data_IF_407270794171
#
_entry.id   IF_407270794171
#
_cell.length_a   1.000
_cell.length_b   1.000
_cell.length_c   1.000
_cell.angle_alpha   90.00
_cell.angle_beta   90.00
_cell.angle_gamma   90.00
#
_symmetry.space_group_name_H-M   'P 1'
#
loop_
_entity.id
_entity.type
_entity.pdbx_description
1 polymer ?
#
# COMPACT_ATOMS: atom_id res chain seq x y z
N UNK A 1 18.32 20.41 -4.84
CA UNK A 1 19.04 19.06 -4.59
C UNK A 1 17.34 17.79 -5.01
N UNK A 2 16.26 18.37 -4.21
CA UNK A 2 15.09 17.47 -3.74
C UNK A 2 13.89 17.79 -5.16
N UNK A 3 13.75 18.99 -5.42
CA UNK A 3 13.35 19.26 -7.30
C UNK A 3 13.39 18.12 -8.39
N UNK A 4 15.15 18.40 -8.24
CA UNK A 4 15.45 17.14 -9.28
C UNK A 4 15.08 15.85 -9.48
N UNK A 5 15.40 15.24 -7.64
CA UNK A 5 14.60 14.04 -7.87
C UNK A 5 13.77 13.67 -7.45
N UNK A 6 12.57 14.70 -7.62
CA UNK A 6 11.55 14.21 -7.72
C UNK A 6 10.99 14.46 -9.34
N UNK A 7 11.51 15.23 -9.74
CA UNK A 7 11.43 15.21 -11.77
C UNK A 7 11.91 14.04 -12.08
N UNK A 8 13.36 13.03 -11.15
CA UNK A 8 13.48 11.84 -11.63
C UNK A 8 13.00 10.84 -11.24
N UNK A 9 12.32 10.66 -10.52
CA UNK A 9 11.03 9.71 -9.67
C UNK A 9 9.97 9.46 -10.94
N UNK A 10 9.27 10.82 -11.12
CA UNK A 10 8.85 10.77 -12.43
C UNK A 10 8.65 10.53 -13.40
N UNK A 11 9.86 11.11 -13.99
CA UNK A 11 10.37 10.44 -15.24
C UNK A 11 10.60 8.96 -15.44
N UNK A 12 11.38 8.24 -13.80
CA UNK A 12 11.78 6.81 -13.82
C UNK A 12 10.06 5.97 -13.66
N UNK A 13 8.71 6.48 -13.27
CA UNK A 13 7.86 6.00 -13.08
C UNK A 13 7.31 5.72 -14.43
N UNK A 14 7.37 6.55 -15.54
CA UNK A 14 7.15 7.30 -17.17
C UNK A 14 7.79 5.63 -17.68
N UNK A 15 9.13 6.22 -17.52
CA UNK A 15 10.10 5.07 -18.29
C UNK A 15 9.78 3.54 -17.93
N UNK A 16 10.17 3.01 -16.52
CA UNK A 16 9.56 1.99 -16.26
C UNK A 16 7.88 1.20 -16.86
N UNK A 17 6.93 1.98 -16.73
CA UNK A 17 5.47 2.11 -17.24
C UNK A 17 5.77 2.09 -18.89
N UNK A 18 6.36 2.60 -19.89
CA UNK A 18 6.51 2.42 -20.93
C UNK A 18 7.43 0.99 -21.29
N UNK A 19 8.59 1.02 -20.73
CA UNK A 19 9.53 -0.04 -20.81
C UNK A 19 8.72 -1.51 -21.13
N UNK A 20 7.77 -1.54 -19.29
CA UNK A 20 6.82 -2.84 -19.16
C UNK A 20 5.84 -2.89 -20.20
N UNK A 21 5.37 -1.97 -20.72
CA UNK A 21 4.65 -2.03 -22.04
C UNK A 21 4.91 -2.76 -23.10
N UNK A 22 6.06 -2.64 -23.91
CA UNK A 22 6.59 -2.95 -24.90
C UNK A 22 7.84 -3.62 -24.52
N UNK A 23 7.88 -4.88 -24.52
CA UNK A 23 9.02 -5.69 -24.65
C UNK A 23 9.83 -6.10 -25.62
N UNK A 24 9.27 -5.99 -26.44
CA UNK A 24 10.24 -6.02 -28.28
C UNK A 24 11.58 -6.26 -28.23
N UNK A 25 11.92 -4.96 -27.51
CA UNK A 25 13.61 -4.77 -27.48
C UNK A 25 14.28 -5.38 -26.76
N UNK A 26 13.63 -6.69 -26.30
CA UNK A 26 14.26 -8.01 -25.66
C UNK A 26 14.40 -9.15 -26.75
N UNK A 27 13.37 -9.20 -27.65
CA UNK A 27 13.39 -10.33 -28.60
C UNK A 27 14.87 -10.31 -29.45
N UNK A 28 15.21 -9.30 -29.67
CA UNK A 28 16.47 -8.98 -30.20
C UNK A 28 17.48 -9.75 -29.87
N UNK A 29 18.24 -10.11 -28.27
CA UNK A 29 18.70 -10.62 -27.49
C UNK A 29 18.39 -12.26 -27.39
N UNK A 30 17.23 -12.89 -28.30
CA UNK A 30 17.38 -13.90 -28.36
C UNK A 30 17.87 -14.95 -29.14
N UNK A 31 18.85 -15.90 -28.99
CA UNK A 31 19.64 -17.19 -29.58
C UNK A 31 18.63 -17.09 -30.75
N UNK A 32 17.35 -17.74 -30.89
CA UNK A 32 16.57 -18.00 -31.59
C UNK A 32 16.52 -16.22 -33.11
N UNK A 33 16.70 -15.53 -32.85
CA UNK A 33 16.49 -13.71 -33.07
C UNK A 33 18.19 -13.60 -33.37
N UNK A 34 19.00 -14.34 -33.56
CA UNK A 34 20.70 -13.74 -33.48
C UNK A 34 21.20 -13.19 -32.30
N UNK A 35 20.63 -13.03 -31.39
CA UNK A 35 21.45 -12.37 -29.81
C UNK A 35 22.62 -13.75 -29.28
N UNK A 36 22.83 -13.47 -28.36
CA UNK A 36 23.91 -14.37 -27.28
C UNK A 36 23.31 -14.60 -26.08
N UNK A 37 21.73 -14.85 -25.70
CA UNK A 37 21.50 -15.47 -24.53
C UNK A 37 20.48 -16.52 -24.90
N UNK A 38 20.05 -17.44 -24.23
CA UNK A 38 19.42 -18.66 -24.11
C UNK A 38 17.74 -18.02 -23.94
N UNK A 39 16.68 -18.26 -24.84
CA UNK A 39 15.44 -17.84 -24.70
C UNK A 39 15.20 -17.99 -23.56
N UNK A 40 15.26 -19.21 -23.04
CA UNK A 40 14.29 -18.84 -21.29
C UNK A 40 14.43 -18.22 -20.63
N UNK A 41 16.22 -17.53 -20.79
CA UNK A 41 16.72 -16.46 -19.87
C UNK A 41 16.34 -15.33 -20.24
N UNK A 42 16.02 -14.85 -21.78
CA UNK A 42 15.36 -14.00 -21.87
C UNK A 42 13.85 -13.35 -21.57
N UNK A 43 13.12 -14.58 -22.23
CA UNK A 43 11.47 -14.63 -21.75
C UNK A 43 11.79 -14.60 -19.79
N UNK A 44 12.37 -15.15 -18.89
CA UNK A 44 12.42 -14.52 -17.84
C UNK A 44 12.77 -13.02 -17.45
N UNK A 45 13.25 -12.54 -18.14
CA UNK A 45 13.41 -11.05 -17.98
C UNK A 45 12.70 -10.11 -18.43
N UNK A 46 11.63 -10.61 -19.33
CA UNK A 46 10.58 -9.88 -20.34
C UNK A 46 9.62 -10.02 -19.07
N UNK A 47 9.43 -11.18 -18.18
CA UNK A 47 8.84 -11.68 -17.20
C UNK A 47 8.73 -10.47 -15.72
N UNK A 48 10.26 -10.02 -15.47
CA UNK A 48 10.64 -9.42 -14.58
C UNK A 48 9.72 -7.78 -14.96
N UNK A 49 10.62 -7.46 -15.91
CA UNK A 49 9.94 -6.14 -16.78
C UNK A 49 8.38 -6.17 -16.90
N UNK A 50 7.75 -6.89 -17.21
CA UNK A 50 6.49 -6.58 -17.23
C UNK A 50 5.39 -6.41 -16.14
N UNK A 51 6.65 -6.55 -14.94
CA UNK A 51 6.05 -6.30 -13.27
C UNK A 51 6.37 -4.84 -12.67
N UNK A 52 7.48 -4.18 -13.20
CA UNK A 52 7.70 -3.02 -12.90
C UNK A 52 6.75 -1.96 -13.22
N UNK A 53 6.12 -1.74 -14.10
CA UNK A 53 4.79 -0.95 -13.80
C UNK A 53 4.17 -0.88 -12.78
N UNK A 54 3.65 -2.25 -12.54
CA UNK A 54 3.01 -2.30 -11.04
C UNK A 54 3.72 -2.22 -10.06
N UNK A 55 4.83 -2.24 -9.86
CA UNK A 55 5.90 -1.79 -9.29
C UNK A 55 6.20 -0.70 -8.80
N UNK A 56 6.33 0.30 -9.79
CA UNK A 56 6.30 1.94 -10.38
C UNK A 56 5.01 2.54 -9.72
N UNK A 57 3.80 1.97 -10.11
CA UNK A 57 2.74 2.99 -9.43
C UNK A 57 2.62 2.72 -7.64
N UNK A 58 3.39 1.54 -7.29
CA UNK A 58 3.26 1.53 -5.68
C UNK A 58 4.25 2.51 -5.18
N UNK A 59 5.20 3.24 -6.03
CA UNK A 59 5.98 4.33 -5.44
C UNK A 59 5.22 5.45 -4.97
N UNK A 60 4.45 5.55 -5.76
CA UNK A 60 2.95 6.74 -4.80
C UNK A 60 2.65 6.67 -3.50
N UNK A 61 2.12 4.71 -3.41
CA UNK A 61 2.00 4.24 -2.19
C UNK A 61 2.77 4.30 -1.18
N UNK A 62 3.75 4.08 -1.07
CA UNK A 62 4.72 3.83 -0.35
C UNK A 62 5.66 5.75 0.29
N UNK A 63 5.12 6.36 -0.63
CA UNK A 63 5.29 8.03 -0.41
C UNK A 63 4.11 8.01 0.62
N UNK A 64 2.43 7.76 0.43
CA UNK A 64 1.91 8.05 1.21
C UNK A 64 1.62 7.36 2.88
N UNK A 65 2.51 6.17 2.04
CA UNK A 65 2.25 5.35 4.11
C UNK A 65 3.54 5.94 4.54
N UNK A 66 4.81 6.18 4.27
CA UNK A 66 5.78 7.09 4.36
C UNK A 66 5.04 8.37 5.48
N UNK A 67 4.47 9.16 4.68
CA UNK A 67 4.45 10.19 5.36
C UNK A 67 3.32 10.08 6.25
N UNK A 68 2.51 8.87 6.56
CA UNK A 68 1.60 8.69 8.30
C UNK A 68 2.84 8.42 8.76
N UNK A 69 3.91 7.46 8.67
CA UNK A 69 5.04 7.27 9.57
C UNK A 69 5.95 8.37 10.09
N UNK A 70 6.07 9.14 9.44
CA UNK A 70 6.76 10.30 9.24
C UNK A 70 6.24 11.64 10.25
N UNK A 71 5.06 12.20 9.59
CA UNK A 71 3.94 13.28 9.53
C UNK A 71 3.11 12.98 10.25
N UNK A 72 2.74 12.49 10.11
CA UNK A 72 0.87 12.16 10.57
C UNK A 72 1.54 11.80 12.57
N UNK A 73 2.99 10.65 12.73
CA UNK A 73 2.88 10.70 14.00
C UNK A 73 3.31 11.70 14.55
N UNK A 74 3.81 13.07 14.12
CA UNK A 74 4.47 14.45 14.56
C UNK A 74 3.26 14.86 14.99
N UNK A 75 2.36 15.39 14.15
CA UNK A 75 0.97 15.52 14.12
C UNK A 75 0.36 15.07 15.53
N UNK A 76 0.45 13.36 16.13
CA UNK A 76 -0.21 12.61 16.94
C UNK A 76 0.40 12.63 18.36
N UNK A 77 2.12 13.23 18.31
CA UNK A 77 3.04 13.34 19.33
C UNK A 77 2.07 15.21 19.85
N UNK A 78 1.02 15.65 19.61
CA UNK A 78 1.02 17.13 19.55
C UNK A 78 -0.71 16.89 20.18
N UNK A 79 -0.89 15.36 19.97
CA UNK A 79 -2.63 15.48 20.79
C UNK A 79 -2.22 15.44 22.71
N UNK A 80 -3.36 15.34 22.86
CA UNK A 80 -3.32 14.77 24.73
C UNK A 80 -3.31 13.51 24.59
N UNK A 81 -2.02 13.31 25.23
CA UNK A 81 -1.31 11.82 25.57
C UNK A 81 -1.68 11.83 26.95
N UNK A 82 -2.12 12.43 27.72
CA UNK A 82 -2.69 11.74 28.87
C UNK A 82 -3.79 10.78 29.17
N UNK A 83 -3.23 10.34 30.09
CA UNK A 83 -4.22 8.90 29.98
C UNK A 83 -5.39 9.38 31.10
N UNK A 84 -5.74 10.33 31.96
CA UNK A 84 -6.57 10.85 32.60
C UNK A 84 -6.76 12.50 31.88
N UNK A 85 -7.65 12.75 31.46
CA UNK A 85 -7.43 14.22 31.05
C UNK A 85 -8.25 15.12 32.02
N UNK A 86 -8.66 14.88 32.95
CA UNK A 86 -9.02 15.76 34.36
C UNK A 86 -7.84 15.92 35.03
N UNK A 87 -6.80 15.15 34.98
CA UNK A 87 -5.86 15.70 35.97
C UNK A 87 -4.59 15.88 34.87
N UNK A 88 -3.60 17.26 35.26
CA UNK A 88 -3.04 18.08 34.59
C UNK A 88 -1.85 17.32 34.56
N UNK A 89 -0.83 16.48 35.81
CA UNK A 89 -0.41 15.63 36.13
C UNK A 89 -0.47 14.13 35.40
N UNK A 90 -1.50 13.94 35.09
CA UNK A 90 -1.48 12.23 34.64
C UNK A 90 -0.03 11.78 33.78
N UNK A 91 -0.09 10.94 34.20
CA UNK A 91 0.65 9.95 33.35
C UNK A 91 0.65 10.01 31.34
N UNK A 92 1.66 10.44 30.84
CA UNK A 92 1.65 10.52 29.59
C UNK A 92 1.90 9.44 28.41
N UNK A 93 1.13 8.76 27.25
CA UNK A 93 2.07 7.87 26.61
C UNK A 93 3.08 8.48 25.45
N UNK A 94 3.98 7.84 25.34
CA UNK A 94 4.90 8.36 24.24
C UNK A 94 4.25 8.65 22.90
N UNK A 95 4.05 9.78 22.53
CA UNK A 95 3.11 9.88 21.22
C UNK A 95 3.67 8.94 20.06
N UNK A 96 5.03 8.73 19.97
CA UNK A 96 5.57 7.69 19.31
C UNK A 96 5.04 6.45 19.19
N UNK A 97 4.92 5.69 20.75
CA UNK A 97 3.83 4.42 20.58
C UNK A 97 2.47 4.43 19.99
N UNK A 98 2.18 5.15 19.68
CA UNK A 98 0.79 5.49 18.54
C UNK A 98 1.17 4.40 17.72
N UNK A 99 2.51 4.57 16.30
CA UNK A 99 2.76 3.47 15.68
C UNK A 99 2.51 2.20 15.68
N UNK A 100 2.60 1.80 16.78
CA UNK A 100 2.04 0.43 17.48
C UNK A 100 1.11 -0.41 16.95
N UNK A 101 -0.38 0.61 16.55
CA UNK A 101 -1.61 0.38 16.22
C UNK A 101 -1.48 -0.15 14.81
N UNK A 102 -0.57 0.13 14.11
CA UNK A 102 -0.71 0.05 12.16
C UNK A 102 -0.45 -1.61 12.25
N UNK A 103 0.61 -2.20 12.99
CA UNK A 103 1.26 -3.59 13.17
C UNK A 103 -0.15 -4.53 14.04
N UNK A 104 -0.64 -3.83 14.89
CA UNK A 104 -1.27 -4.40 15.64
C UNK A 104 -2.98 -5.18 14.49
N UNK A 105 -3.18 -3.38 14.16
CA UNK A 105 -4.26 -3.74 12.58
C UNK A 105 -4.11 -4.85 11.59
N UNK A 106 -2.55 -4.68 11.03
CA UNK A 106 -2.37 -5.88 9.99
C UNK A 106 -2.37 -7.22 10.86
N UNK A 107 -2.26 -7.88 12.00
CA UNK A 107 -2.54 -8.85 12.64
C UNK A 107 -4.03 -8.84 12.42
N UNK A 108 -4.68 -8.34 12.68
CA UNK A 108 -6.59 -8.61 12.90
C UNK A 108 -6.76 -8.83 11.70
N UNK A 109 -6.41 -8.16 10.72
CA UNK A 109 -6.74 -7.88 9.27
C UNK A 109 -6.75 -9.12 8.58
N UNK A 110 -5.84 -9.26 8.55
CA UNK A 110 -5.01 -10.84 7.56
C UNK A 110 -5.81 -11.29 7.67
N UNK A 111 -6.42 -12.51 9.26
CA UNK A 111 -6.86 -13.28 9.35
C UNK A 111 -8.32 -12.82 8.96
N UNK A 112 -9.13 -11.91 9.34
CA UNK A 112 -10.11 -11.38 9.08
C UNK A 112 -10.70 -11.69 7.11
N UNK A 113 -9.41 -11.10 6.31
CA UNK A 113 -9.40 -10.90 5.06
C UNK A 113 -9.16 -12.46 4.26
N UNK A 114 -8.76 -13.09 4.62
CA UNK A 114 -8.34 -14.56 4.52
C UNK A 114 -9.62 -15.33 4.95
N UNK A 115 -9.97 -15.35 6.19
CA UNK A 115 -10.94 -16.41 6.73
C UNK A 115 -12.25 -15.81 6.03
N UNK A 116 -12.91 -15.12 5.97
CA UNK A 116 -13.97 -14.15 6.06
C UNK A 116 -14.21 -13.57 4.79
N UNK A 117 -13.73 -12.52 4.29
CA UNK A 117 -13.44 -11.28 3.42
C UNK A 117 -14.01 -12.29 1.94
N UNK A 118 -12.64 -12.99 1.98
CA UNK A 118 -12.20 -13.61 0.70
C UNK A 118 -13.06 -14.92 0.46
N UNK A 119 -13.60 -15.46 1.30
CA UNK A 119 -14.38 -16.67 0.98
C UNK A 119 -15.72 -15.89 0.90
N UNK A 120 -16.01 -15.13 1.43
CA UNK A 120 -17.57 -14.50 0.91
C UNK A 120 -17.47 -13.87 -0.33
N UNK A 121 -16.60 -13.07 -0.61
CA UNK A 121 -16.89 -12.67 -2.14
C UNK A 121 -16.50 -13.65 -2.96
N UNK A 122 -15.73 -14.90 -3.16
CA UNK A 122 -16.09 -16.27 -4.08
C UNK A 122 -17.12 -17.05 -4.01
N UNK A 123 -17.83 -16.53 -2.62
CA UNK A 123 -18.81 -17.41 -2.71
C UNK A 123 -20.36 -16.63 -3.45
N UNK A 124 -19.89 -15.14 -2.89
CA UNK A 124 -21.36 -14.15 -3.74
C UNK A 124 -21.14 -13.81 -5.54
N UNK A 125 -19.44 -13.75 -6.04
CA UNK A 125 -19.38 -13.37 -7.44
C UNK A 125 -18.96 -14.65 -8.00
N UNK A 126 -18.38 -15.71 -7.16
CA UNK A 126 -18.45 -17.30 -8.03
C UNK A 126 -16.59 -17.00 -8.67
N UNK A 127 -15.96 -15.83 -8.17
CA UNK A 127 -14.48 -15.53 -8.66
C UNK A 127 -13.64 -15.34 -7.50
N UNK A 128 -12.55 -15.91 -7.50
CA UNK A 128 -11.75 -15.64 -6.66
C UNK A 128 -11.21 -13.58 -6.72
N UNK A 129 -11.01 -13.62 -5.78
CA UNK A 129 -10.84 -11.85 -6.05
C UNK A 129 -9.11 -11.49 -6.16
N UNK A 130 -9.31 -10.76 -7.41
CA UNK A 130 -8.33 -10.92 -8.24
C UNK A 130 -7.23 -9.96 -8.05
N UNK A 131 -5.77 -10.06 -8.13
CA UNK A 131 -4.73 -9.60 -7.17
C UNK A 131 -4.87 -8.28 -7.79
N UNK A 132 -5.27 -7.60 -8.91
CA UNK A 132 -5.76 -6.56 -8.98
C UNK A 132 -6.79 -5.60 -8.58
N UNK A 133 -7.93 -6.37 -8.49
CA UNK A 133 -9.24 -5.93 -7.31
C UNK A 133 -8.83 -5.93 -6.16
N UNK A 134 -7.77 -6.64 -5.59
CA UNK A 134 -7.00 -6.66 -4.10
C UNK A 134 -6.60 -4.90 -3.90
N UNK A 135 -5.11 -5.07 -4.96
CA UNK A 135 -4.70 -3.36 -4.59
C UNK A 135 -5.49 -2.44 -5.40
N UNK A 136 -6.75 -2.51 -6.34
CA UNK A 136 -6.97 -1.17 -6.20
C UNK A 136 -8.22 -0.88 -4.68
N UNK A 137 -8.60 -1.65 -4.57
CA UNK A 137 -9.58 -1.16 -3.12
C UNK A 137 -7.98 -0.94 -2.22
N UNK A 138 -7.78 -1.63 -1.73
CA UNK A 138 -5.80 -0.95 -0.67
C UNK A 138 -6.27 0.51 -1.46
N UNK A 139 -5.48 0.82 -2.77
CA UNK A 139 -5.45 1.94 -3.05
C UNK A 139 -6.51 3.41 -3.04
N UNK A 140 -7.93 2.33 -2.94
CA UNK A 140 -9.19 3.34 -2.79
C UNK A 140 -9.13 4.44 -1.49
N UNK A 141 -8.63 2.45 0.02
CA UNK A 141 -8.81 2.84 1.32
C UNK A 141 -7.29 4.00 1.72
N UNK A 142 -6.30 3.13 1.05
CA UNK A 142 -5.55 4.37 1.12
C UNK A 142 -5.33 6.05 1.27
N UNK A 143 -6.22 6.18 -0.34
CA UNK A 143 -6.52 7.81 -0.64
C UNK A 143 -7.60 8.19 0.51
N UNK A 144 -8.59 7.59 1.16
CA UNK A 144 -9.58 7.84 1.97
C UNK A 144 -8.55 7.72 3.44
N UNK A 145 -7.90 7.72 3.52
CA UNK A 145 -7.17 7.85 5.27
C UNK A 145 -5.78 8.35 5.21
N UNK A 146 -5.26 9.26 3.82
CA UNK A 146 -4.81 10.40 3.62
C UNK A 146 -5.63 11.58 3.43
N UNK A 147 -6.72 11.61 3.10
CA UNK A 147 -7.70 12.55 2.87
C UNK A 147 -8.13 13.13 4.58
N UNK A 148 -8.56 11.78 5.59
CA UNK A 148 -9.11 11.28 7.10
C UNK A 148 -7.80 12.28 7.51
N UNK A 149 -6.04 11.83 7.42
CA UNK A 149 -4.80 12.18 7.76
C UNK A 149 -5.42 14.03 8.05
N UNK A 150 -5.51 14.57 6.50
CA UNK A 150 -5.58 15.70 6.24
C UNK A 150 -6.85 16.61 7.31
N UNK A 151 -7.98 15.91 7.14
CA UNK A 151 -8.98 16.30 8.00
C UNK A 151 -8.57 16.11 9.71
N UNK A 152 -8.12 15.68 9.91
CA UNK A 152 -7.55 14.74 10.94
C UNK A 152 -6.63 16.12 11.71
N UNK A 153 -5.97 16.48 11.10
CA UNK A 153 -4.95 17.86 11.41
C UNK A 153 -5.59 18.91 11.51
N UNK A 154 -6.74 19.27 10.39
CA UNK A 154 -7.49 20.51 10.71
C UNK A 154 -8.42 20.40 11.94
N UNK A 155 -8.82 19.42 12.65
CA UNK A 155 -9.31 19.04 13.78
C UNK A 155 -8.76 19.10 14.50
N UNK A 156 -7.54 18.67 14.66
CA UNK A 156 -6.27 18.63 15.58
C UNK A 156 -6.35 20.27 15.69
N UNK A 157 -6.18 21.27 14.86
CA UNK A 157 -5.30 22.39 15.35
C UNK A 157 -6.46 23.60 15.73
N UNK A 158 -7.78 23.16 14.55
CA UNK A 158 -9.09 23.70 15.47
C UNK A 158 -9.42 24.09 17.40
N UNK A 159 -9.05 22.48 17.94
CA UNK A 159 -9.03 22.30 18.88
C UNK A 159 -8.30 23.32 20.17
N UNK A 160 -7.74 23.74 19.51
CA UNK A 160 -6.73 25.32 19.89
C UNK A 160 -5.45 23.84 21.67
N UNK A 161 -4.77 24.81 21.22
CA UNK A 161 -3.69 24.74 22.80
C UNK A 161 -4.79 24.20 23.89
N UNK A 162 -4.28 23.27 24.62
CA UNK A 162 -4.49 23.07 26.35
C UNK A 162 -3.89 23.92 27.15
N UNK A 163 -4.49 24.57 27.78
CA UNK A 163 -3.65 25.54 28.80
C UNK A 163 -4.47 25.08 30.33
N UNK A 164 -3.51 25.66 31.09
CA UNK A 164 -3.51 24.95 32.61
C UNK A 164 -4.59 26.11 32.96
N UNK A 165 -5.02 25.71 34.12
CA UNK A 165 -5.63 26.27 35.03
C UNK A 165 -5.20 27.83 34.85
N UNK A 166 -3.88 28.05 35.09
CA UNK A 166 -3.03 29.60 34.68
C UNK A 166 -3.18 30.16 33.36
N UNK A 167 -3.56 29.23 32.40
CA UNK A 167 -3.41 29.74 31.04
C UNK A 167 -2.37 29.72 30.31
N UNK A 168 -1.47 28.78 30.94
CA UNK A 168 -0.27 28.29 30.40
C UNK A 168 -0.61 27.37 29.29
N UNK A 169 0.31 26.76 28.13
CA UNK A 169 0.50 25.66 27.44
C UNK A 169 0.64 24.70 27.94
N UNK A 170 -0.09 23.36 28.24
CA UNK A 170 0.26 22.14 28.73
C UNK A 170 1.47 21.53 27.76
N UNK A 171 2.59 21.50 28.00
CA UNK A 171 3.81 20.70 27.21
C UNK A 171 3.71 18.76 27.30
N UNK A 172 4.17 18.10 25.87
CA UNK A 172 4.50 17.25 25.87
C UNK A 172 6.09 16.90 26.64
N UNK A 173 6.00 16.10 27.93
CA UNK A 173 6.90 15.45 28.20
C UNK A 173 8.38 14.92 27.39
N UNK A 174 8.11 14.76 26.16
CA UNK A 174 8.83 14.34 25.33
C UNK A 174 9.62 15.15 24.71
N UNK A 175 8.81 16.17 23.83
CA UNK A 175 8.84 17.16 23.17
C UNK A 175 8.77 18.83 23.48
N UNK A 176 8.39 18.73 24.65
CA UNK A 176 8.29 20.21 24.88
C UNK A 176 7.53 21.26 23.59
N UNK A 177 6.97 20.67 23.38
CA UNK A 177 5.99 21.29 22.38
C UNK A 177 4.05 21.14 22.82
N UNK A 178 3.55 22.37 22.72
CA UNK A 178 2.26 21.99 23.24
C UNK A 178 1.14 21.16 22.81
N UNK A 179 0.55 20.32 23.99
CA UNK A 179 -0.17 19.44 23.23
C UNK A 179 -1.86 19.96 22.82
N UNK A 180 -2.40 19.14 22.03
CA UNK A 180 -4.14 19.65 22.15
C UNK A 180 -4.86 19.40 22.40
N UNK A 181 -6.14 19.78 22.62
CA UNK A 181 -7.25 19.78 23.43
C UNK A 181 -8.17 18.36 22.21
N UNK A 182 -7.28 17.20 22.03
CA UNK A 182 -7.67 16.07 21.32
C UNK A 182 -7.15 15.00 21.47
N UNK A 183 -8.07 14.12 22.38
CA UNK A 183 -7.37 12.48 22.41
C UNK A 183 -6.26 12.28 21.62
N UNK A 184 -5.15 11.31 22.00
CA UNK A 184 -4.56 10.43 21.03
C UNK A 184 -5.56 9.61 20.59
N UNK A 185 -6.82 9.23 21.63
CA UNK A 185 -7.92 7.99 20.62
C UNK A 185 -8.19 8.32 19.69
N UNK A 186 -8.22 9.37 19.23
CA UNK A 186 -8.57 10.07 18.05
C UNK A 186 -7.92 9.99 16.95
N UNK A 187 -6.60 9.61 17.00
CA UNK A 187 -5.74 9.31 15.50
C UNK A 187 -5.86 7.68 15.21
N UNK A 188 -6.02 7.20 16.13
CA UNK A 188 -6.24 5.47 15.77
C UNK A 188 -6.95 5.05 14.86
N UNK A 189 -8.27 5.94 14.33
CA UNK A 189 -8.65 5.63 12.64
C UNK A 189 -7.75 5.57 11.76
N UNK A 190 -7.28 6.67 11.39
CA UNK A 190 -5.57 6.61 10.18
C UNK A 190 -4.77 5.29 10.76
N UNK A 191 -4.80 4.80 11.59
CA UNK A 191 -3.88 3.70 11.16
C UNK A 191 -4.51 2.21 10.81
N UNK A 192 -5.62 2.49 11.37
CA UNK A 192 -6.23 1.38 10.86
C UNK A 192 -6.72 1.51 9.34
N UNK A 193 -6.72 2.62 9.21
CA UNK A 193 -7.03 3.03 6.76
C UNK A 193 -5.64 2.73 6.75
N UNK A 194 -4.68 3.13 7.33
CA UNK A 194 -3.23 2.58 6.02
C UNK A 194 -3.08 0.99 6.85
N UNK A 195 -3.24 0.96 7.49
CA UNK A 195 -2.72 -0.65 7.70
C UNK A 195 -3.77 -1.59 7.23
N UNK A 196 -5.22 -1.60 7.03
CA UNK A 196 -5.52 -2.22 6.34
C UNK A 196 -5.26 -1.81 4.64
N UNK A 197 -4.75 -0.83 4.53
CA UNK A 197 -4.63 0.06 2.93
C UNK A 197 -3.16 -1.13 2.55
N UNK A 198 -2.41 -1.70 3.47
CA UNK A 198 -1.40 -1.84 3.30
C UNK A 198 -1.46 -3.48 2.97
N UNK A 199 -2.38 -4.17 3.76
CA UNK A 199 -2.41 -5.67 4.04
C UNK A 199 -3.07 -5.97 2.49
N UNK A 200 -3.54 -5.32 2.09
CA UNK A 200 -4.22 -5.31 0.35
C UNK A 200 -3.42 -4.93 -0.69
N UNK A 201 -2.28 -4.28 -0.32
CA UNK A 201 -1.39 -3.36 -1.33
C UNK A 201 -0.29 -4.22 -1.08
N UNK A 202 0.64 -4.43 -0.37
CA UNK A 202 1.58 -4.70 -0.34
C UNK A 202 1.88 -6.27 -0.19
N UNK A 203 0.78 -6.77 0.38
CA UNK A 203 0.60 -8.82 0.69
C UNK A 203 0.21 -8.69 -0.96
N UNK A 204 -0.15 -8.44 -1.75
CA UNK A 204 -0.76 -8.52 -3.31
C UNK A 204 0.17 -8.24 -3.90
N UNK A 205 1.38 -7.21 -3.80
CA UNK A 205 2.34 -6.79 -4.59
C UNK A 205 3.23 -7.38 -4.16
N UNK A 206 3.52 -8.77 -3.58
CA UNK A 206 4.42 -9.39 -2.97
C UNK A 206 4.22 -10.91 -4.01
N UNK A 207 2.83 -11.48 -3.78
CA UNK A 207 2.23 -12.10 -4.33
C UNK A 207 2.63 -12.08 -5.66
N UNK A 208 2.11 -11.09 -6.13
CA UNK A 208 1.94 -10.47 -7.61
C UNK A 208 3.26 -10.81 -8.36
N UNK A 209 4.58 -10.64 -7.72
CA UNK A 209 5.47 -10.18 -8.04
C UNK A 209 6.24 -11.58 -8.26
N UNK A 210 6.02 -11.85 -7.26
CA UNK A 210 6.40 -13.65 -6.99
C UNK A 210 6.01 -14.92 -7.77
N UNK A 211 5.03 -14.43 -7.81
CA UNK A 211 3.80 -15.29 -8.86
C UNK A 211 4.56 -15.03 -10.40
N UNK A 212 4.35 -13.91 -10.60
CA UNK A 212 4.97 -13.81 -12.22
C UNK A 212 6.79 -14.09 -12.95
N UNK A 213 7.37 -14.09 -11.94
CA UNK A 213 8.82 -14.08 -12.02
C UNK A 213 9.47 -15.40 -11.67
N UNK A 214 9.93 -16.23 -12.67
CA UNK A 214 10.78 -17.61 -12.21
C UNK A 214 11.35 -17.29 -11.20
N UNK A 215 11.73 -18.82 -10.48
CA UNK A 215 12.77 -19.18 -9.72
C UNK A 215 13.90 -18.18 -9.16
N UNK A 216 14.31 -18.40 -10.52
CA UNK A 216 15.97 -17.47 -10.48
C UNK A 216 16.21 -16.31 -10.45
N UNK A 217 14.58 -15.29 -10.58
CA UNK A 217 14.93 -14.13 -10.56
C UNK A 217 13.88 -13.79 -9.13
N UNK A 218 13.77 -14.35 -8.34
CA UNK A 218 12.77 -13.95 -7.24
C UNK A 218 13.61 -13.06 -6.38
N UNK A 219 14.92 -13.00 -6.30
CA UNK A 219 15.94 -12.06 -5.58
C UNK A 219 15.83 -10.97 -6.16
N UNK A 220 16.04 -10.58 -7.67
CA UNK A 220 16.38 -9.57 -8.21
C UNK A 220 14.42 -8.80 -8.34
N UNK A 221 13.30 -9.67 -8.39
CA UNK A 221 12.36 -8.98 -8.29
C UNK A 221 11.82 -8.01 -6.97
N UNK A 222 12.31 -8.97 -5.86
CA UNK A 222 12.81 -8.30 -4.79
C UNK A 222 13.53 -7.53 -4.34
N UNK A 223 14.52 -6.96 -5.18
CA UNK A 223 15.44 -5.96 -4.98
C UNK A 223 14.65 -4.67 -5.69
N UNK A 224 14.19 -5.07 -6.37
CA UNK A 224 13.20 -3.69 -7.66
C UNK A 224 11.99 -3.41 -6.77
N UNK A 225 11.17 -4.41 -5.93
CA UNK A 225 10.23 -3.95 -5.44
C UNK A 225 11.21 -2.92 -4.28
N UNK A 226 12.29 -3.42 -3.63
CA UNK A 226 13.02 -2.50 -2.40
C UNK A 226 13.30 -1.15 -2.57
N UNK A 227 13.76 -1.17 -4.02
CA UNK A 227 14.47 -0.22 -4.72
C UNK A 227 12.77 0.92 -5.14
N UNK A 228 11.61 0.31 -5.57
CA UNK A 228 10.77 0.76 -5.34
C UNK A 228 9.99 1.84 -4.76
N UNK A 229 10.54 1.20 -2.75
CA UNK A 229 10.04 1.52 -1.82
C UNK A 229 10.93 2.64 -1.62
N UNK A 230 12.54 2.98 -1.61
CA UNK A 230 12.98 3.79 -2.03
C UNK A 230 13.18 4.81 -2.30
N UNK A 231 12.39 5.38 -3.83
CA UNK A 231 12.29 5.35 -4.53
C UNK A 231 11.00 6.48 -4.02
N UNK A 232 9.69 5.94 -3.29
CA UNK A 232 8.89 6.21 -2.32
C UNK A 232 9.72 7.15 -1.10
N UNK A 233 10.39 6.72 -0.59
CA UNK A 233 10.75 7.43 0.37
C UNK A 233 11.51 9.07 0.19
N UNK A 234 12.08 9.03 -0.59
CA UNK A 234 12.75 10.20 -1.62
C UNK A 234 11.64 11.09 -2.10
N UNK A 235 10.65 10.60 -2.53
CA UNK A 235 9.44 11.14 -2.91
C UNK A 235 8.82 12.17 -1.44
N UNK A 236 8.55 11.13 -0.50
CA UNK A 236 8.12 11.41 0.45
C UNK A 236 9.02 12.68 1.01
N UNK A 237 10.38 12.88 0.95
CA UNK A 237 11.36 13.80 1.60
C UNK A 237 10.94 14.83 0.65
N UNK A 238 10.92 14.93 -0.44
CA UNK A 238 10.76 16.01 -1.40
C UNK A 238 9.43 16.60 -0.67
N UNK A 239 8.19 15.97 -0.69
CA UNK A 239 7.13 16.62 -0.16
C UNK A 239 6.97 16.97 0.93
N UNK A 240 7.98 16.66 1.87
CA UNK A 240 7.80 17.46 3.17
C UNK A 240 9.23 18.19 3.14
N UNK A 241 9.63 18.79 2.08
CA UNK A 241 10.72 20.21 2.31
C UNK A 241 10.11 20.83 0.95
N UNK A 242 9.09 20.55 0.56
CA UNK A 242 8.47 21.36 -0.75
C UNK A 242 7.47 22.23 0.49
N UNK A 243 7.05 21.84 1.39
CA UNK A 243 5.66 21.90 2.18
C UNK A 243 6.64 22.44 3.20
N UNK A 244 8.03 22.30 4.02
CA UNK A 244 8.31 23.21 4.98
C UNK A 244 8.95 24.26 4.80
N UNK A 245 9.03 24.72 3.30
CA UNK A 245 9.28 26.09 2.93
C UNK A 245 7.88 26.97 3.42
N UNK A 246 7.11 26.88 3.24
CA UNK A 246 5.74 27.07 3.86
C UNK A 246 5.43 27.34 5.27
N UNK A 247 6.75 26.62 6.15
CA UNK A 247 6.33 26.71 7.45
C UNK A 247 7.50 27.44 8.14
N UNK A 248 7.47 28.62 8.44
CA UNK A 248 8.64 29.40 8.92
C UNK A 248 8.76 30.02 10.32
N UNK A 249 7.91 28.77 10.67
CA UNK A 249 7.78 28.24 12.46
C UNK A 249 8.59 27.13 13.23
N UNK A 250 8.84 27.25 13.65
CA UNK A 250 8.89 25.83 14.45
C UNK A 250 7.62 25.05 15.44
N UNK A 251 6.97 25.76 15.34
CA UNK A 251 5.41 25.50 15.34
C UNK A 251 4.17 24.97 15.03
N UNK A 252 4.02 23.92 15.08
CA UNK A 252 2.99 23.10 13.70
C UNK A 252 1.80 23.53 14.47
N UNK A 253 1.19 24.58 15.10
CA UNK A 253 0.26 24.85 15.35
C UNK A 253 0.29 26.26 14.43
N UNK A 254 0.87 26.59 13.95
CA UNK A 254 0.40 27.67 13.07
C UNK A 254 1.01 27.55 11.84
N UNK A 255 1.28 25.99 11.25
CA UNK A 255 1.41 25.63 9.84
C UNK A 255 0.33 24.99 9.40
N UNK A 256 0.18 24.84 8.14
CA UNK A 256 -1.22 24.21 7.13
C UNK A 256 -0.58 22.72 6.79
N UNK A 257 -0.12 22.23 8.00
CA UNK A 257 0.47 20.21 7.25
C UNK A 257 -0.52 19.91 6.64
N UNK A 258 -1.91 20.17 6.71
CA UNK A 258 -3.16 19.58 5.85
C UNK A 258 -2.97 19.57 4.54
N UNK A 259 -2.20 20.85 4.00
CA UNK A 259 -2.07 21.17 2.33
C UNK A 259 -0.85 19.80 2.16
N UNK A 260 -0.12 19.45 2.87
CA UNK A 260 0.85 18.10 2.29
C UNK A 260 -0.06 17.29 2.10
N UNK A 261 -0.53 16.70 3.33
CA UNK A 261 -1.76 15.40 2.98
C UNK A 261 -2.99 15.74 1.97
N UNK A 262 -3.44 16.77 1.74
CA UNK A 262 -4.54 17.05 0.71
C UNK A 262 -3.84 17.06 -0.54
N UNK A 263 -2.26 17.39 -0.96
CA UNK A 263 -1.77 17.65 -1.86
C UNK A 263 -1.13 15.90 -2.63
N UNK A 264 -1.24 15.48 -1.19
CA UNK A 264 -0.25 14.01 -1.72
C UNK A 264 -1.74 12.92 -1.69
N UNK A 265 -2.66 13.22 -1.07
CA UNK A 265 -4.18 12.99 -1.27
C UNK A 265 -4.40 12.64 -3.06
N UNK A 266 -4.57 14.18 -3.40
CA UNK A 266 -4.59 14.50 -4.82
C UNK A 266 -3.81 13.45 -5.94
N UNK A 267 -2.49 13.89 -5.06
CA UNK A 267 -1.34 12.97 -6.47
C UNK A 267 -1.69 11.70 -6.19
N UNK A 268 -2.15 10.43 -5.19
CA UNK A 268 -2.67 9.66 -4.78
C UNK A 268 -3.70 9.25 -5.70
N UNK A 269 -5.13 10.39 -5.67
CA UNK A 269 -6.24 10.16 -6.77
C UNK A 269 -5.63 9.79 -8.33
N UNK A 270 -4.88 11.05 -8.62
CA UNK A 270 -4.27 11.07 -9.80
C UNK A 270 -3.91 9.48 -10.61
N UNK A 271 -2.73 8.90 -9.45
CA UNK A 271 -1.79 7.66 -9.55
C UNK A 271 -2.81 6.63 -9.49
N UNK A 272 -3.59 6.37 -9.12
CA UNK A 272 -5.11 5.05 -9.31
C UNK A 272 -5.70 5.38 -10.07
N UNK A 273 -5.74 6.72 -11.13
CA UNK A 273 -6.50 6.34 -11.73
C UNK A 273 -5.88 5.83 -13.36
N UNK A 274 -4.23 6.19 -13.39
CA UNK A 274 -3.56 5.90 -14.06
C UNK A 274 -3.32 4.43 -13.78
N UNK A 275 -2.88 4.23 -12.65
CA UNK A 275 -2.66 2.28 -12.08
C UNK A 275 -4.05 1.52 -12.78
N UNK A 276 -5.57 2.28 -12.68
CA UNK A 276 -6.34 1.47 -13.54
C UNK A 276 -6.73 1.23 -15.13
N UNK A 277 -6.22 2.74 -15.50
CA UNK A 277 -5.98 2.73 -16.90
C UNK A 277 -5.06 1.72 -17.39
N UNK A 278 -3.79 1.74 -17.15
CA UNK A 278 -2.48 0.92 -17.38
C UNK A 278 -2.66 -0.07 -17.20
N UNK A 279 -2.75 -0.93 -15.97
CA UNK A 279 -3.36 -2.14 -15.74
C UNK A 279 -4.29 -2.94 -16.32
N UNK A 280 -5.60 -2.40 -17.01
CA UNK A 280 -6.61 -2.55 -17.50
C UNK A 280 -5.81 -2.75 -19.20
N UNK A 281 -5.19 -1.77 -19.20
CA UNK A 281 -4.55 -2.36 -20.80
C UNK A 281 -3.37 -2.88 -21.27
N UNK A 282 -2.57 -3.61 -19.95
CA UNK A 282 -1.62 -4.66 -19.62
C UNK A 282 -2.28 -6.09 -19.55
N UNK A 283 -3.52 -6.37 -19.13
CA UNK A 283 -4.35 -7.58 -18.52
C UNK A 283 -3.48 -7.53 -17.31
N UNK A 284 -2.54 -6.75 -16.44
CA UNK A 284 -2.04 -7.62 -15.48
C UNK A 284 -2.79 -8.23 -14.32
N UNK A 285 -2.86 -9.11 -13.15
CA UNK A 285 -3.56 -9.16 -12.64
C UNK A 285 -5.37 -9.51 -12.57
N UNK A 286 -5.81 -9.48 -13.71
CA UNK A 286 -6.91 -9.58 -14.38
C UNK A 286 -7.49 -10.90 -14.28
N UNK A 287 -6.62 -11.90 -15.07
CA UNK A 287 -6.49 -13.27 -15.03
C UNK A 287 -6.47 -14.03 -13.58
N UNK A 288 -6.92 -14.65 -12.86
CA UNK A 288 -6.71 -15.37 -12.32
C UNK A 288 -6.14 -16.74 -13.24
N UNK A 289 -4.53 -17.16 -13.14
CA UNK A 289 -3.87 -17.74 -13.85
C UNK A 289 -4.40 -18.45 -14.58
N UNK A 290 -4.58 -18.75 -15.80
CA UNK A 290 -5.38 -19.70 -16.67
C UNK A 290 -4.67 -21.32 -16.34
N UNK A 291 -3.32 -21.18 -15.55
CA UNK A 291 -3.03 -22.52 -15.01
C UNK A 291 -3.96 -23.07 -13.94
N UNK A 292 -3.76 -22.36 -13.15
CA UNK A 292 -5.03 -22.30 -12.00
C UNK A 292 -6.50 -22.70 -12.09
N UNK A 293 -7.06 -22.26 -13.30
CA UNK A 293 -8.16 -22.52 -14.38
C UNK A 293 -8.06 -24.06 -14.65
N UNK A 294 -7.30 -24.15 -15.12
CA UNK A 294 -6.87 -24.92 -16.34
C UNK A 294 -6.95 -26.30 -15.21
N UNK A 295 -5.87 -26.37 -13.89
CA UNK A 295 -5.65 -27.47 -12.90
C UNK A 295 -7.15 -27.86 -12.28
N UNK A 296 -7.91 -26.52 -12.10
CA UNK A 296 -8.94 -26.52 -11.23
C UNK A 296 -10.03 -27.16 -11.86
N UNK A 297 -10.13 -26.79 -13.63
CA UNK A 297 -11.16 -27.51 -13.97
C UNK A 297 -10.88 -29.24 -14.46
N UNK A 298 -9.19 -29.22 -14.54
CA UNK A 298 -8.84 -30.78 -15.00
C UNK A 298 -9.13 -32.02 -13.47
N UNK A 299 -8.60 -31.04 -12.09
CA UNK A 299 -9.29 -31.91 -10.89
C UNK A 299 -10.77 -31.78 -10.58
N UNK A 300 -11.59 -31.17 -10.81
CA UNK A 300 -12.78 -31.18 -10.96
C UNK A 300 -13.43 -32.20 -11.97
N UNK A 301 -12.99 -32.09 -12.79
CA UNK A 301 -13.04 -33.20 -13.94
C UNK A 301 -12.48 -34.83 -13.56
N UNK A 302 -11.61 -34.98 -13.22
CA UNK A 302 -11.07 -36.04 -12.26
C UNK A 302 -11.98 -36.53 -11.22
N UNK A 303 -12.63 -35.34 -10.41
CA UNK A 303 -13.19 -36.21 -9.24
C UNK A 303 -14.89 -36.17 -9.67
N UNK A 304 -15.29 -35.59 -10.88
CA UNK A 304 -16.59 -35.74 -11.26
C UNK A 304 -16.68 -37.73 -12.04
N UNK A 305 -15.31 -37.34 -12.99
CA UNK A 305 -14.98 -38.82 -13.44
C UNK A 305 -15.01 -40.06 -12.64
N UNK A 306 -14.66 -39.59 -11.25
CA UNK A 306 -14.03 -41.02 -10.57
C UNK A 306 -15.44 -41.06 -9.55
N UNK A 307 -16.38 -40.45 -9.20
CA UNK A 307 -17.83 -40.32 -8.60
C UNK A 307 -18.91 -41.19 -9.58
N UNK A 308 -18.62 -40.94 -11.03
CA UNK A 308 -19.54 -41.11 -11.94
C UNK A 308 -19.31 -42.80 -11.92
N UNK A 309 -17.87 -43.42 -12.04
CA UNK A 309 -17.38 -44.52 -12.24
C UNK A 309 -17.78 -45.38 -10.77
N UNK A 310 -17.55 -44.29 -9.57
CA UNK A 310 -18.06 -45.28 -8.30
C UNK A 310 -19.67 -45.41 -8.34
N UNK A 311 -20.60 -44.60 -8.78
CA UNK A 311 -21.83 -44.84 -8.77
C UNK A 311 -22.01 -45.60 -10.07
N UNK A 312 -21.41 -46.07 -10.90
CA UNK A 312 -21.44 -47.68 -11.95
C UNK A 312 -20.95 -48.66 -11.77
N UNK A 313 -19.88 -48.58 -10.36
CA UNK A 313 -19.89 -50.02 -9.84
C UNK A 313 -20.84 -50.25 -8.96
N UNK A 314 -21.15 -49.28 -8.29
CA UNK A 314 -22.44 -49.57 -7.04
C UNK A 314 -23.69 -50.34 -7.71
N UNK A 315 -23.97 -49.88 -8.99
CA UNK A 315 -25.28 -50.28 -9.56
C UNK A 315 -24.93 -51.77 -9.70
N UNK A 316 -23.44 -52.00 -10.36
CA UNK A 316 -23.62 -53.46 -10.97
C UNK A 316 -23.51 -54.26 -9.55
N UNK A 317 -22.75 -53.62 -8.37
CA UNK A 317 -22.87 -54.81 -7.43
C UNK A 317 -24.25 -54.97 -7.01
N UNK A 318 -25.04 -54.45 -7.40
CA UNK A 318 -26.59 -54.73 -6.54
C UNK A 318 -27.57 -55.10 -7.68
N UNK A 319 -27.30 -55.93 -8.45
CA UNK A 319 -27.97 -56.41 -9.68
C UNK A 319 -27.30 -58.01 -9.09
#
# INVERSE_FOLDING_TARGET
MSYIAAVLVLAGIVGWVYAGQDQSFLDVSKSSMGGTFDDERVEGYKKLVRVLPYAAFTIIWNCAYDQTDANFQSITQQCDLRLDRSDPDSKQIPGAMLGVFDPIVIVICIPILDSIVYPLYTKRVGKSPSQFGKSAIGLIIAIIGIFWAGIFEVIRRNAGALEDANGDPILDGGSSEPMNDISWAAAIPNYVFIGLAECLINVTAYDLVYSSVPLSLKSMAQAVILFMSSMGSILTSVFTIMFSKSLPSDNLNEDHLENMFFTVGAVSVINFVFFVIIMKKMNMGMSSSPELDHLGNEVQNLMDEKLSVNSRHSVAVTK
#
